data_IF_786241325456
#
_entry.id   IF_786241325456
#
_cell.length_a   1.000
_cell.length_b   1.000
_cell.length_c   1.000
_cell.angle_alpha   90.00
_cell.angle_beta   90.00
_cell.angle_gamma   90.00
#
_symmetry.space_group_name_H-M   'P 1'
#
loop_
_entity.id
_entity.type
_entity.pdbx_description
1 polymer ?
#
# COMPACT_ATOMS: atom_id res chain seq x y z
N UNK A 1 33.74 30.14 -6.47
CA UNK A 1 34.35 29.57 -6.43
C UNK A 1 34.98 28.91 -5.11
N UNK A 2 35.07 27.25 -5.36
CA UNK A 2 34.66 26.38 -4.15
C UNK A 2 36.32 27.03 -3.13
N UNK A 3 36.51 26.75 -2.06
CA UNK A 3 37.34 27.55 -1.41
C UNK A 3 38.82 26.17 -0.62
N UNK A 4 38.40 25.53 -1.41
CA UNK A 4 39.05 23.88 -0.92
C UNK A 4 38.70 23.13 -2.56
N UNK A 5 40.28 21.63 -2.84
CA UNK A 5 40.25 20.95 -3.50
C UNK A 5 39.12 19.60 -3.00
N UNK A 6 38.74 18.49 -4.11
CA UNK A 6 38.50 17.11 -3.79
C UNK A 6 39.17 16.42 -3.41
N UNK A 7 40.66 16.68 -3.38
CA UNK A 7 41.76 15.91 -2.74
C UNK A 7 42.01 16.18 -1.35
N UNK A 8 41.87 17.25 -1.49
CA UNK A 8 42.05 17.96 0.10
C UNK A 8 41.26 17.82 1.46
N UNK A 9 39.79 17.53 0.63
CA UNK A 9 39.11 17.11 1.35
C UNK A 9 38.87 15.35 1.63
N UNK A 10 39.11 15.05 1.63
CA UNK A 10 39.59 13.44 1.35
C UNK A 10 40.52 13.26 2.45
N UNK A 11 41.50 13.51 2.17
CA UNK A 11 42.49 13.62 3.13
C UNK A 11 42.35 14.04 5.08
N UNK A 12 41.42 15.11 5.11
CA UNK A 12 41.04 15.83 6.17
C UNK A 12 40.69 15.48 7.01
N UNK A 13 41.20 15.10 7.95
CA UNK A 13 40.04 14.52 9.52
C UNK A 13 38.88 15.20 9.67
N UNK A 14 38.27 14.15 9.99
CA UNK A 14 37.12 15.27 10.90
C UNK A 14 36.77 16.00 12.24
N UNK A 15 36.50 17.03 12.37
CA UNK A 15 36.99 17.88 13.17
C UNK A 15 35.97 17.48 14.32
N UNK A 16 34.62 16.49 13.83
CA UNK A 16 33.58 16.42 14.99
C UNK A 16 34.06 15.47 15.75
N UNK A 17 33.52 16.14 17.28
CA UNK A 17 34.05 15.14 18.06
C UNK A 17 32.60 13.74 18.29
N UNK A 18 32.91 12.71 17.88
CA UNK A 18 32.25 11.74 17.86
C UNK A 18 31.84 10.84 19.16
N UNK A 19 32.17 11.13 20.19
CA UNK A 19 32.11 10.83 21.75
C UNK A 19 31.13 12.02 22.22
N UNK A 20 31.53 13.28 22.05
CA UNK A 20 30.97 14.62 22.71
C UNK A 20 29.35 14.10 22.12
N UNK A 21 29.36 14.10 20.21
CA UNK A 21 27.94 13.83 20.10
C UNK A 21 26.42 12.45 20.26
N UNK A 22 27.44 11.50 20.64
CA UNK A 22 27.17 10.40 21.28
C UNK A 22 26.33 10.51 22.63
N UNK A 23 26.98 11.21 23.37
CA UNK A 23 27.01 11.41 24.80
C UNK A 23 25.99 12.32 25.21
N UNK A 24 25.46 13.24 23.76
CA UNK A 24 24.36 14.23 23.86
C UNK A 24 23.11 13.86 23.96
N UNK A 25 22.14 14.28 25.26
CA UNK A 25 20.77 13.81 25.70
C UNK A 25 19.53 14.61 25.10
N UNK A 26 18.77 13.95 25.12
CA UNK A 26 17.39 14.85 24.56
C UNK A 26 17.36 16.23 24.82
N UNK A 27 17.43 16.69 26.40
CA UNK A 27 17.63 17.18 27.59
C UNK A 27 19.16 18.70 27.09
N UNK A 28 20.06 18.27 26.62
CA UNK A 28 20.84 19.15 26.24
C UNK A 28 20.16 19.56 24.39
N UNK A 29 20.25 19.26 23.71
CA UNK A 29 19.18 19.04 22.08
C UNK A 29 18.48 19.77 22.99
N UNK A 30 17.01 19.93 23.59
CA UNK A 30 16.61 20.73 23.61
C UNK A 30 16.69 22.20 24.60
N UNK A 31 18.05 22.35 25.17
CA UNK A 31 18.34 23.17 26.01
C UNK A 31 19.05 24.10 25.05
N UNK A 32 19.95 23.70 23.94
CA UNK A 32 20.78 24.17 22.94
C UNK A 32 19.92 24.70 21.85
N UNK A 33 18.52 24.33 21.23
CA UNK A 33 17.72 24.51 20.35
C UNK A 33 16.77 25.69 20.92
N UNK A 34 16.36 25.86 22.59
CA UNK A 34 16.12 27.10 22.78
C UNK A 34 16.85 28.68 22.76
N UNK A 35 18.64 27.87 23.41
CA UNK A 35 19.58 29.13 22.79
C UNK A 35 19.89 29.23 21.78
N UNK A 36 19.44 29.01 20.77
CA UNK A 36 19.46 29.28 19.47
C UNK A 36 18.46 30.24 19.14
N UNK A 37 17.38 29.75 19.91
CA UNK A 37 16.00 30.90 19.33
C UNK A 37 15.11 30.07 18.83
N UNK A 38 15.16 28.55 18.75
CA UNK A 38 14.77 27.64 17.86
C UNK A 38 13.42 26.98 18.55
N UNK A 39 13.50 27.46 20.14
CA UNK A 39 12.75 26.49 20.55
C UNK A 39 11.29 26.72 20.18
N UNK A 40 10.64 27.10 19.49
CA UNK A 40 8.87 27.36 19.10
C UNK A 40 8.77 26.44 17.60
N UNK A 41 10.23 26.34 16.89
CA UNK A 41 10.11 25.45 16.02
C UNK A 41 9.53 24.24 16.15
N UNK A 42 8.34 24.36 14.99
CA UNK A 42 7.68 22.65 15.28
C UNK A 42 8.70 22.09 15.01
N UNK A 43 9.08 21.21 15.94
CA UNK A 43 9.82 19.86 15.59
C UNK A 43 8.89 19.12 14.69
N UNK A 44 9.30 18.39 13.56
CA UNK A 44 8.41 17.78 12.31
C UNK A 44 7.90 16.77 13.58
N UNK A 45 6.71 16.35 13.33
CA UNK A 45 5.83 15.06 14.40
C UNK A 45 5.90 14.73 13.69
N UNK A 46 7.04 13.84 12.81
CA UNK A 46 7.03 12.43 11.77
C UNK A 46 8.75 12.57 12.11
N UNK A 47 9.58 12.19 13.06
CA UNK A 47 10.31 11.54 13.29
C UNK A 47 9.82 10.35 12.56
N UNK A 48 10.37 9.92 11.52
CA UNK A 48 9.68 8.49 10.81
C UNK A 48 10.60 7.48 11.73
N UNK A 49 9.68 6.33 12.43
CA UNK A 49 10.05 5.28 12.55
C UNK A 49 10.79 4.41 12.06
N UNK A 50 10.49 5.02 10.47
CA UNK A 50 11.03 4.66 9.18
C UNK A 50 12.59 4.70 8.62
N UNK A 51 13.81 3.48 9.22
CA UNK A 51 15.09 4.09 8.62
C UNK A 51 15.31 4.52 7.30
N UNK A 52 16.59 5.41 7.69
CA UNK A 52 17.05 6.45 6.37
C UNK A 52 17.19 5.50 5.28
N UNK A 53 16.78 5.79 4.13
CA UNK A 53 17.57 4.46 3.11
C UNK A 53 18.80 4.89 2.72
N UNK A 54 19.24 5.53 2.98
CA UNK A 54 20.78 5.04 3.22
C UNK A 54 21.31 4.12 4.75
N UNK A 55 21.10 4.80 5.37
CA UNK A 55 21.48 3.46 6.74
C UNK A 55 20.77 1.94 6.37
N UNK A 56 19.10 2.18 5.91
CA UNK A 56 19.12 0.78 5.28
C UNK A 56 19.76 0.29 4.59
N UNK A 57 20.35 0.89 3.01
CA UNK A 57 21.48 0.03 2.43
C UNK A 57 22.60 -0.07 2.81
N UNK A 58 23.07 0.71 3.61
CA UNK A 58 24.65 0.13 4.10
C UNK A 58 24.61 -0.66 5.17
N UNK A 59 23.52 -1.22 6.46
CA UNK A 59 23.30 -1.80 7.35
C UNK A 59 23.16 -3.64 6.14
N UNK A 60 22.61 -3.39 5.32
CA UNK A 60 21.99 -4.42 3.98
C UNK A 60 23.57 -4.96 3.14
N UNK A 61 24.53 -4.03 3.12
CA UNK A 61 25.95 -4.14 2.45
C UNK A 61 25.22 -3.93 1.17
N UNK A 62 24.41 -3.53 0.81
CA UNK A 62 23.92 -2.96 -0.33
C UNK A 62 24.78 -1.41 -1.51
N UNK A 63 25.20 -1.93 -2.67
CA UNK A 63 24.99 -0.58 -3.48
C UNK A 63 24.31 0.31 -3.70
N UNK A 64 23.66 1.26 -4.17
CA UNK A 64 22.54 1.76 -4.82
C UNK A 64 21.68 1.66 -5.47
N UNK A 65 22.91 1.14 -6.39
CA UNK A 65 22.14 -0.03 -7.72
C UNK A 65 21.13 -1.27 -6.85
N UNK A 66 21.92 -2.37 -6.23
CA UNK A 66 21.61 -3.27 -5.82
C UNK A 66 19.97 -3.42 -5.03
N UNK A 67 19.86 -1.91 -4.39
CA UNK A 67 19.27 -2.25 -3.48
C UNK A 67 17.85 -1.40 -4.32
N UNK A 68 18.05 -0.51 -5.03
CA UNK A 68 17.35 0.05 -6.03
C UNK A 68 16.31 -1.07 -7.47
N UNK A 69 17.11 -1.95 -7.71
CA UNK A 69 16.81 -3.37 -8.50
C UNK A 69 15.99 -3.78 -7.69
N UNK A 70 16.45 -4.32 -6.22
CA UNK A 70 16.08 -4.98 -5.19
C UNK A 70 14.30 -4.97 -4.96
N UNK A 71 14.16 -3.33 -4.75
CA UNK A 71 12.58 -2.94 -4.73
C UNK A 71 12.00 -2.24 -6.13
N UNK A 72 12.76 -2.42 -6.89
CA UNK A 72 11.92 -2.26 -8.23
C UNK A 72 11.68 -0.64 -8.45
N UNK A 73 12.85 0.04 -7.81
CA UNK A 73 12.80 1.45 -7.75
C UNK A 73 13.64 2.28 -8.87
N UNK A 74 13.43 3.27 -9.46
CA UNK A 74 14.34 3.52 -10.37
C UNK A 74 15.57 4.22 -9.59
N UNK A 75 16.58 3.75 -9.98
CA UNK A 75 18.03 4.52 -9.18
C UNK A 75 18.26 6.22 -9.15
N UNK A 76 17.31 6.70 -10.12
CA UNK A 76 17.52 8.05 -9.67
C UNK A 76 16.77 8.44 -8.59
N UNK A 77 15.16 7.81 -8.42
CA UNK A 77 14.50 7.89 -6.86
C UNK A 77 15.41 7.72 -5.91
N UNK A 78 15.99 6.49 -5.55
CA UNK A 78 16.45 6.27 -4.77
C UNK A 78 17.49 7.19 -4.35
N UNK A 79 18.63 7.64 -5.29
CA UNK A 79 19.33 8.66 -4.88
C UNK A 79 18.78 9.99 -4.37
N UNK A 80 17.75 10.29 -4.72
CA UNK A 80 17.35 11.64 -4.76
C UNK A 80 16.71 11.44 -2.73
N UNK A 81 16.02 10.33 -2.37
CA UNK A 81 15.79 9.84 -1.11
C UNK A 81 16.88 9.85 -0.36
N UNK A 82 18.12 9.50 -0.59
CA UNK A 82 19.07 9.15 0.42
C UNK A 82 19.74 10.61 0.66
N UNK A 83 19.99 10.99 -0.64
CA UNK A 83 20.82 12.68 -0.71
C UNK A 83 19.32 14.14 -0.17
N UNK A 84 18.23 13.49 0.78
CA UNK A 84 17.15 14.29 1.38
C UNK A 84 16.27 15.51 -0.22
N UNK A 85 16.90 15.17 -1.26
CA UNK A 85 16.18 16.06 -2.46
C UNK A 85 14.57 16.27 -2.78
N UNK A 86 14.32 15.10 -1.79
CA UNK A 86 12.77 14.60 -2.55
C UNK A 86 11.97 14.11 -1.20
N UNK A 87 11.54 14.12 -0.30
CA UNK A 87 10.88 13.82 0.45
C UNK A 87 10.22 12.09 -0.05
N UNK A 88 10.34 11.03 1.09
CA UNK A 88 9.75 9.79 1.04
C UNK A 88 8.16 9.60 0.69
N UNK A 89 7.62 9.30 0.01
CA UNK A 89 6.46 9.37 0.01
C UNK A 89 6.14 7.95 0.83
N UNK A 90 4.41 8.09 1.34
CA UNK A 90 3.76 7.08 2.37
C UNK A 90 4.05 5.74 2.07
N UNK A 91 3.74 5.12 0.31
CA UNK A 91 4.43 3.85 0.09
C UNK A 91 5.18 3.46 0.26
N UNK A 92 6.54 4.67 -0.23
CA UNK A 92 7.37 3.70 -0.40
C UNK A 92 8.23 3.53 1.12
N UNK A 93 7.71 4.50 2.36
CA UNK A 93 8.32 4.64 3.63
C UNK A 93 7.65 3.39 4.47
N UNK A 94 5.91 2.44 4.12
CA UNK A 94 5.93 1.78 4.63
C UNK A 94 7.01 0.61 3.66
N UNK A 95 6.74 0.85 2.70
CA UNK A 95 8.08 -0.44 1.81
C UNK A 95 9.50 -0.76 2.95
N UNK A 96 10.07 0.21 2.61
CA UNK A 96 11.09 0.72 3.76
C UNK A 96 10.84 -0.17 5.34
N UNK A 97 9.95 0.38 5.59
CA UNK A 97 9.49 0.31 7.36
C UNK A 97 9.49 -1.52 7.29
N UNK A 98 9.02 -2.07 5.95
CA UNK A 98 8.94 -3.67 6.02
C UNK A 98 10.06 -4.23 5.59
N UNK A 99 10.76 -3.74 4.59
CA UNK A 99 12.33 -4.34 4.45
C UNK A 99 13.32 -4.13 6.10
N UNK A 100 13.11 -2.99 6.35
CA UNK A 100 14.00 -2.74 7.67
C UNK A 100 13.83 -3.92 8.75
N UNK A 101 12.62 -4.01 8.58
CA UNK A 101 12.08 -5.01 10.12
C UNK A 101 12.25 -6.40 9.47
N UNK A 102 12.36 -7.18 7.81
CA UNK A 102 11.68 -8.28 7.57
C UNK A 102 12.66 -8.48 6.03
N UNK A 103 13.94 -8.21 5.92
CA UNK A 103 14.49 -7.98 4.84
C UNK A 103 14.45 -9.15 3.89
N UNK A 104 15.30 -10.35 4.49
CA UNK A 104 14.80 -11.84 3.64
C UNK A 104 13.46 -11.74 3.40
N UNK A 105 12.36 -12.12 4.09
CA UNK A 105 10.86 -12.12 3.57
C UNK A 105 10.38 -11.02 2.75
N UNK A 106 10.64 -9.77 2.94
CA UNK A 106 10.70 -8.62 1.99
C UNK A 106 10.96 -9.16 0.89
N UNK A 107 12.23 -9.18 0.25
CA UNK A 107 13.14 -9.42 -0.62
C UNK A 107 12.37 -11.00 -1.28
N UNK A 108 11.99 -11.97 -0.76
CA UNK A 108 11.58 -13.18 -1.09
C UNK A 108 10.36 -12.81 -1.63
N UNK A 109 9.56 -12.18 -1.40
CA UNK A 109 8.17 -11.55 -1.71
C UNK A 109 8.08 -10.74 -3.24
N UNK A 110 8.92 -9.80 -3.03
CA UNK A 110 9.11 -9.10 -3.76
C UNK A 110 9.71 -9.65 -5.34
N UNK A 111 10.92 -11.09 -4.88
CA UNK A 111 11.27 -11.78 -6.17
C UNK A 111 10.56 -12.85 -6.75
N UNK A 112 9.48 -13.57 -5.95
CA UNK A 112 8.53 -14.15 -6.12
C UNK A 112 7.08 -13.44 -6.12
N UNK A 113 6.48 -12.57 -6.91
CA UNK A 113 5.05 -11.91 -6.59
C UNK A 113 4.39 -13.21 -6.94
N UNK A 114 4.12 -14.60 -7.64
CA UNK A 114 3.43 -15.42 -7.74
C UNK A 114 2.86 -16.06 -6.33
N UNK A 115 1.21 -15.71 -5.67
CA UNK A 115 1.10 -16.61 -4.54
C UNK A 115 1.31 -17.90 -4.80
N UNK A 116 2.41 -18.20 -3.68
CA UNK A 116 2.04 -19.63 -3.51
C UNK A 116 1.18 -20.33 -3.75
N UNK A 117 0.40 -21.17 -4.40
CA UNK A 117 -0.60 -21.62 -4.84
C UNK A 117 -1.47 -21.51 -3.22
N UNK A 118 -2.46 -20.13 -3.10
CA UNK A 118 -3.15 -19.84 -2.71
C UNK A 118 -4.36 -21.46 -2.25
N UNK A 119 -4.62 -21.65 -0.94
CA UNK A 119 -5.81 -22.70 -1.01
C UNK A 119 -6.55 -22.03 -1.53
N UNK A 120 -7.20 -23.25 -2.56
CA UNK A 120 -8.30 -22.54 -3.30
C UNK A 120 -9.66 -22.37 -3.07
N UNK A 121 -9.40 -22.73 -1.52
CA UNK A 121 -10.57 -22.62 -0.23
C UNK A 121 -10.91 -21.16 0.21
N UNK A 122 -9.77 -20.45 0.01
CA UNK A 122 -10.08 -19.22 0.95
C UNK A 122 -11.62 -18.08 0.18
N UNK A 123 -11.53 -18.17 -1.22
CA UNK A 123 -11.89 -17.41 -1.90
C UNK A 123 -13.68 -18.26 -2.05
N UNK A 124 -13.61 -19.61 -2.53
CA UNK A 124 -14.57 -20.35 -2.17
C UNK A 124 -15.77 -20.02 -1.29
N UNK A 125 -15.29 -20.09 0.05
CA UNK A 125 -15.83 -19.62 1.48
C UNK A 125 -16.61 -18.27 1.05
N UNK A 126 -16.00 -17.62 0.79
CA UNK A 126 -16.68 -15.86 0.09
C UNK A 126 -18.17 -15.95 -1.26
N UNK A 127 -17.76 -17.44 -1.74
CA UNK A 127 -18.53 -17.38 -3.01
C UNK A 127 -19.97 -18.34 -2.71
N UNK A 128 -20.61 -17.33 -2.41
CA UNK A 128 -22.39 -18.25 -2.66
C UNK A 128 -22.67 -18.63 -3.58
N UNK A 129 -23.48 -19.81 -3.31
CA UNK A 129 -23.20 -20.62 -3.76
C UNK A 129 -24.37 -19.55 -5.36
N UNK A 130 -23.97 -20.23 -6.49
CA UNK A 130 -24.84 -19.27 -7.26
C UNK A 130 -26.01 -19.73 -7.06
N UNK A 131 -27.57 -19.05 -6.79
CA UNK A 131 -28.67 -19.88 -7.16
C UNK A 131 -28.91 -21.28 -8.54
N UNK A 132 -28.96 -22.13 -8.08
CA UNK A 132 -29.26 -23.27 -9.24
C UNK A 132 -30.11 -22.62 -9.93
N UNK A 133 -30.69 -22.70 -11.23
CA UNK A 133 -32.00 -22.00 -11.84
C UNK A 133 -32.88 -22.68 -11.65
N UNK A 134 -33.18 -23.95 -10.31
CA UNK A 134 -34.15 -24.21 -10.02
C UNK A 134 -35.56 -23.09 -9.54
N UNK A 135 -35.42 -22.29 -9.58
CA UNK A 135 -36.23 -20.86 -8.80
C UNK A 135 -36.53 -20.11 -10.02
N UNK A 136 -35.97 -20.18 -11.64
CA UNK A 136 -36.56 -19.59 -12.61
C UNK A 136 -37.43 -20.14 -13.23
N UNK A 137 -37.75 -21.63 -12.66
CA UNK A 137 -38.67 -22.30 -13.43
C UNK A 137 -40.19 -22.00 -12.81
N UNK A 138 -40.17 -21.88 -11.51
CA UNK A 138 -41.10 -21.77 -10.84
C UNK A 138 -41.77 -20.35 -11.56
N UNK A 139 -41.02 -19.22 -11.81
CA UNK A 139 -41.80 -17.91 -12.00
C UNK A 139 -42.50 -17.82 -13.33
N UNK A 140 -41.83 -18.45 -14.21
CA UNK A 140 -42.40 -19.00 -15.81
C UNK A 140 -43.76 -19.73 -15.72
N UNK A 141 -43.66 -20.85 -15.11
CA UNK A 141 -44.70 -21.67 -14.82
C UNK A 141 -45.97 -20.93 -14.52
N UNK A 142 -45.90 -20.21 -12.59
CA UNK A 142 -46.47 -19.22 -12.51
C UNK A 142 -47.32 -18.42 -13.02
N UNK A 143 -46.64 -17.74 -14.36
CA UNK A 143 -47.23 -16.54 -15.54
C UNK A 143 -47.68 -16.80 -16.47
N UNK A 144 -47.22 -18.64 -17.16
CA UNK A 144 -47.94 -18.82 -17.74
C UNK A 144 -49.17 -19.43 -17.29
N UNK A 145 -49.63 -19.99 -15.72
CA UNK A 145 -50.95 -20.56 -15.26
C UNK A 145 -51.37 -18.95 -15.00
N UNK A 146 -51.19 -18.09 -15.05
CA UNK A 146 -51.92 -17.00 -14.50
C UNK A 146 -52.37 -16.41 -15.99
N UNK A 147 -51.60 -16.72 -17.26
CA UNK A 147 -52.18 -16.20 -18.53
C UNK A 147 -53.17 -17.42 -19.13
N UNK A 148 -53.14 -18.56 -18.63
CA UNK A 148 -54.09 -19.25 -18.72
C UNK A 148 -55.61 -19.31 -18.47
N UNK A 149 -55.36 -18.77 -17.15
CA UNK A 149 -56.42 -18.86 -16.20
C UNK A 149 -57.30 -17.53 -16.30
N UNK A 150 -56.62 -16.24 -17.19
CA UNK A 150 -57.22 -14.99 -17.77
C UNK A 150 -57.29 -15.30 -19.09
N UNK A 151 -56.81 -15.86 -20.19
CA UNK A 151 -57.20 -16.52 -20.95
C UNK A 151 -58.56 -17.20 -20.76
N UNK A 152 -59.22 -17.72 -20.27
CA UNK A 152 -60.65 -18.85 -20.38
C UNK A 152 -61.40 -17.93 -19.66
N UNK A 153 -61.21 -16.44 -18.82
CA UNK A 153 -62.33 -15.92 -18.85
C UNK A 153 -62.89 -14.78 -19.43
N UNK A 154 -62.65 -14.79 -20.45
CA UNK A 154 -63.17 -14.09 -21.94
C UNK A 154 -63.65 -14.37 -22.82
N UNK A 155 -63.63 -15.83 -22.85
CA UNK A 155 -64.65 -16.49 -24.17
C UNK A 155 -65.87 -16.88 -23.61
N UNK A 156 -66.21 -16.90 -22.46
CA UNK A 156 -67.90 -17.16 -22.32
C UNK A 156 -69.05 -16.20 -21.57
N UNK A 157 -68.59 -14.57 -22.05
CA UNK A 157 -69.44 -13.59 -22.18
C UNK A 157 -70.34 -13.25 -23.35
N UNK A 158 -70.24 -14.03 -24.02
CA UNK A 158 -70.80 -13.44 -25.32
C UNK A 158 -71.79 -14.60 -26.16
N UNK A 159 -72.68 -14.87 -25.69
CA UNK A 159 -73.49 -15.65 -26.47
C UNK A 159 -75.05 -15.03 -26.24
N UNK A 160 -75.74 -14.52 -27.03
CA UNK A 160 -77.54 -13.72 -27.19
C UNK A 160 -78.46 -14.88 -26.71
N UNK A 161 -79.51 -14.22 -25.47
CA UNK A 161 -80.61 -14.85 -24.97
C UNK A 161 -81.63 -14.78 -26.26
N UNK A 162 -81.73 -15.81 -26.51
CA UNK A 162 -82.94 -16.24 -27.92
C UNK A 162 -84.40 -15.97 -26.52
N UNK A 163 -84.84 -14.65 -26.87
CA UNK A 163 -86.31 -14.71 -25.77
C UNK A 163 -87.20 -15.18 -27.09
N UNK A 164 -88.57 -16.32 -27.03
CA UNK A 164 -89.33 -16.75 -27.46
C UNK A 164 -90.68 -16.28 -26.77
N UNK A 165 -91.47 -15.38 -27.36
CA UNK A 165 -93.05 -15.49 -27.09
C UNK A 165 -93.58 -14.62 -28.39
#
# INVERSE_FOLDING_TARGET
MARMSLNELRTRASTVDRAKVDATTEADIEAQRAADGDADLAVPNAARVVEAPRALRVRLAMTQREIADALRIPLGTWRNWEQGRVALEPAAAALIAIVSRMPELAFDALAHPEPEKRQDDFLDAFRKPKPSNEVEASVTDAVEALAAALGAAVVDADKPAKQRA
#
